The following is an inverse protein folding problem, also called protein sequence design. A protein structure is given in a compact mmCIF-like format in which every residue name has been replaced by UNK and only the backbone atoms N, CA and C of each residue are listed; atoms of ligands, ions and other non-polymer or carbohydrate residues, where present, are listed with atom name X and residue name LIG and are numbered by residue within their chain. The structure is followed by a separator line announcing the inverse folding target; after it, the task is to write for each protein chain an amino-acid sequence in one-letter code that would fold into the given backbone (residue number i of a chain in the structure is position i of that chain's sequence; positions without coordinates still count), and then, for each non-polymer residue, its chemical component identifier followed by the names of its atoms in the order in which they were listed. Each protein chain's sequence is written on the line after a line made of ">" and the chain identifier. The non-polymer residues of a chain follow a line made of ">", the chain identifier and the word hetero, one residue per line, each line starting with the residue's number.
data_IF_394114821959
#
_entry.id   IF_394114821959
#
_cell.length_a   1.000
_cell.length_b   1.000
_cell.length_c   1.000
_cell.angle_alpha   90.00
_cell.angle_beta   90.00
_cell.angle_gamma   90.00
#
_symmetry.space_group_name_H-M   'P 1'
#
loop_
_entity.id
_entity.type
_entity.pdbx_description
1 polymer ?
#
# COMPACT_ATOMS: atom_id res chain seq x y z
N UNK A 1 -11.13 -23.75 -68.38
CA UNK A 1 -9.12 -23.47 -68.99
C UNK A 1 -9.24 -22.19 -69.29
N UNK A 2 -8.65 -21.21 -68.53
CA UNK A 2 -8.00 -19.92 -69.06
C UNK A 2 -6.60 -19.73 -67.68
N UNK A 3 -5.33 -19.58 -68.70
CA UNK A 3 -4.18 -19.60 -67.82
C UNK A 3 -4.07 -17.90 -67.78
N UNK A 4 -3.82 -17.44 -67.24
CA UNK A 4 -3.12 -16.22 -66.91
C UNK A 4 -1.71 -16.27 -66.17
N UNK A 5 -0.90 -15.68 -66.86
CA UNK A 5 0.61 -15.55 -66.89
C UNK A 5 0.81 -14.16 -66.47
N UNK A 6 1.58 -13.92 -65.11
CA UNK A 6 2.31 -12.64 -65.07
C UNK A 6 3.19 -12.82 -64.32
N UNK A 7 4.32 -11.93 -64.87
CA UNK A 7 5.36 -12.13 -64.67
C UNK A 7 5.98 -10.94 -64.07
N UNK A 8 7.38 -11.53 -63.24
CA UNK A 8 8.43 -10.59 -62.36
C UNK A 8 8.73 -10.18 -61.01
N UNK A 9 9.64 -11.10 -60.59
CA UNK A 9 10.22 -11.42 -59.62
C UNK A 9 11.44 -10.43 -59.51
N UNK A 10 11.18 -8.85 -59.13
CA UNK A 10 11.99 -8.46 -58.89
C UNK A 10 13.07 -8.45 -57.41
N UNK A 11 14.37 -9.00 -57.48
CA UNK A 11 15.19 -8.83 -56.27
C UNK A 11 15.67 -7.63 -55.72
N UNK A 12 15.02 -7.15 -54.78
CA UNK A 12 15.45 -6.18 -53.64
C UNK A 12 16.47 -6.83 -53.11
N UNK A 13 17.66 -6.53 -52.74
CA UNK A 13 18.44 -6.65 -51.88
C UNK A 13 18.04 -6.10 -50.74
N UNK A 14 18.17 -6.60 -49.62
CA UNK A 14 17.70 -5.72 -48.15
C UNK A 14 18.93 -6.10 -47.73
N UNK A 15 19.88 -5.27 -47.10
CA UNK A 15 20.99 -4.68 -46.66
C UNK A 15 20.26 -5.06 -45.17
N UNK A 16 20.55 -6.03 -44.35
CA UNK A 16 20.43 -6.15 -42.97
C UNK A 16 21.76 -5.49 -42.19
N UNK A 17 21.35 -4.43 -41.92
CA UNK A 17 22.32 -3.87 -41.02
C UNK A 17 22.54 -4.33 -39.60
N UNK A 18 22.43 -5.28 -38.71
CA UNK A 18 23.46 -6.01 -37.96
C UNK A 18 23.66 -4.53 -36.93
N UNK A 19 23.47 -3.94 -36.75
CA UNK A 19 24.07 -2.43 -35.60
C UNK A 19 24.23 -3.75 -34.25
N UNK A 20 25.40 -3.95 -33.90
CA UNK A 20 25.65 -3.91 -32.96
C UNK A 20 24.94 -3.16 -31.43
N UNK A 21 24.15 -3.63 -30.66
CA UNK A 21 23.41 -2.89 -29.39
C UNK A 21 24.60 -3.39 -28.26
N UNK A 22 25.09 -2.16 -28.20
CA UNK A 22 26.40 -2.27 -27.11
C UNK A 22 25.14 -2.26 -25.89
N UNK A 23 24.88 -3.43 -25.38
CA UNK A 23 24.17 -3.17 -24.07
C UNK A 23 25.57 -2.92 -22.89
N UNK A 24 25.53 -1.59 -22.57
CA UNK A 24 26.31 -1.18 -21.45
C UNK A 24 25.61 -1.68 -20.34
N UNK A 25 25.90 -2.93 -19.48
CA UNK A 25 25.71 -3.19 -18.54
C UNK A 25 26.02 -1.76 -17.31
N UNK A 26 25.31 -1.09 -17.20
CA UNK A 26 25.58 -0.22 -16.36
C UNK A 26 24.89 -1.00 -14.27
N UNK A 27 26.25 -1.35 -14.32
CA UNK A 27 25.98 -1.75 -12.90
C UNK A 27 25.28 -1.10 -12.17
N UNK A 28 23.61 -1.19 -11.86
CA UNK A 28 22.85 -0.89 -10.89
C UNK A 28 23.92 -0.82 -9.63
N UNK A 29 24.03 0.42 -8.97
CA UNK A 29 24.80 0.53 -7.61
C UNK A 29 23.42 -0.10 -6.55
N UNK A 30 24.18 -1.83 -6.30
CA UNK A 30 23.18 -2.03 -4.85
C UNK A 30 23.53 -1.60 -4.14
N UNK A 31 22.80 -0.37 -3.70
CA UNK A 31 22.91 -0.13 -2.31
C UNK A 31 22.28 -0.65 -1.41
N UNK A 32 23.12 -1.74 -0.80
CA UNK A 32 22.47 -2.20 0.28
C UNK A 32 21.86 -1.21 1.24
N UNK A 33 20.66 -1.20 1.27
CA UNK A 33 19.79 -0.24 2.04
C UNK A 33 19.89 -1.01 3.41
N UNK A 34 20.78 0.28 4.09
CA UNK A 34 21.11 0.12 5.52
C UNK A 34 19.91 0.48 6.37
N UNK A 35 19.44 -0.65 6.52
CA UNK A 35 18.30 -0.90 7.49
C UNK A 35 18.55 -0.03 8.95
N UNK A 36 17.66 1.11 8.90
CA UNK A 36 18.00 1.74 10.13
C UNK A 36 17.67 1.07 10.82
N UNK A 37 17.93 1.05 12.37
CA UNK A 37 17.20 0.36 13.14
C UNK A 37 16.32 1.25 13.52
N UNK A 38 15.13 0.09 13.11
CA UNK A 38 13.41 1.25 13.51
C UNK A 38 13.68 0.93 15.01
N UNK A 39 13.55 2.18 15.74
CA UNK A 39 13.09 2.19 17.70
C UNK A 39 12.20 1.79 17.21
N UNK A 40 11.86 1.57 18.80
CA UNK A 40 10.30 0.92 19.35
C UNK A 40 9.53 1.54 18.81
N UNK A 41 8.54 0.91 18.26
CA UNK A 41 6.96 1.38 17.63
C UNK A 41 6.02 1.69 18.71
N UNK A 42 5.61 2.97 18.84
CA UNK A 42 4.67 3.01 19.15
C UNK A 42 3.65 3.85 18.48
N UNK A 43 2.78 2.34 18.45
CA UNK A 43 1.26 2.39 17.16
C UNK A 43 0.16 3.40 17.82
N UNK A 44 -0.74 4.28 17.68
CA UNK A 44 -2.33 4.28 18.12
C UNK A 44 -2.74 4.14 16.93
N UNK A 45 -4.35 3.41 17.11
CA UNK A 45 -5.21 3.64 16.40
C UNK A 45 -6.35 4.89 16.80
N UNK A 46 -6.86 5.60 15.70
CA UNK A 46 -7.27 6.75 15.58
C UNK A 46 -9.02 6.17 14.92
N UNK A 47 -10.25 6.00 15.45
CA UNK A 47 -11.02 5.31 14.85
C UNK A 47 -11.89 6.66 14.39
N UNK A 48 -12.73 6.53 12.91
CA UNK A 48 -13.79 7.62 12.42
C UNK A 48 -14.17 8.30 13.11
N UNK A 49 -15.01 7.57 14.21
CA UNK A 49 -15.66 7.77 15.39
C UNK A 49 -15.00 8.52 16.25
N UNK A 50 -14.08 8.87 16.99
CA UNK A 50 -13.37 9.54 17.50
C UNK A 50 -12.72 11.14 17.19
N UNK A 51 -13.77 11.30 16.44
CA UNK A 51 -13.55 12.90 16.01
C UNK A 51 -13.76 14.01 17.53
N UNK A 52 -13.16 13.52 18.60
CA UNK A 52 -13.18 14.57 19.68
C UNK A 52 -11.73 14.54 20.17
N UNK A 53 -10.97 13.95 19.54
CA UNK A 53 -9.71 13.21 20.11
C UNK A 53 -8.43 14.39 19.66
N UNK A 54 -7.87 15.45 20.28
CA UNK A 54 -6.71 16.02 20.08
C UNK A 54 -6.09 15.45 19.33
N UNK A 55 -6.17 15.06 17.93
CA UNK A 55 -4.99 14.46 17.46
C UNK A 55 -3.44 15.58 17.43
N UNK A 56 -3.46 16.44 17.41
CA UNK A 56 -2.06 17.21 17.85
C UNK A 56 -1.37 16.69 19.03
N UNK A 57 -1.97 16.60 19.77
CA UNK A 57 -1.88 16.66 21.25
C UNK A 57 -1.35 14.77 21.57
N UNK A 58 -2.22 14.02 21.04
CA UNK A 58 -1.92 12.67 21.00
C UNK A 58 -0.69 11.80 19.94
N UNK A 59 -0.54 12.65 18.70
CA UNK A 59 0.48 12.23 17.99
C UNK A 59 1.63 12.49 18.49
N UNK A 60 2.00 13.29 19.31
CA UNK A 60 3.57 13.84 20.03
C UNK A 60 4.01 12.83 20.63
N UNK A 61 3.07 12.22 20.86
CA UNK A 61 3.76 10.42 21.64
C UNK A 61 3.74 9.45 20.76
N UNK A 62 3.52 9.17 19.45
CA UNK A 62 3.05 8.44 18.58
C UNK A 62 4.23 8.17 17.61
N UNK A 63 5.23 6.78 17.20
CA UNK A 63 5.66 6.82 16.39
C UNK A 63 4.94 6.67 15.11
N UNK A 64 3.34 5.84 15.54
CA UNK A 64 2.88 5.86 14.09
C UNK A 64 0.79 6.41 14.83
N UNK A 65 0.61 7.04 13.52
CA UNK A 65 -0.90 7.30 13.95
C UNK A 65 -1.48 6.37 12.82
N UNK A 66 -2.59 5.07 13.07
CA UNK A 66 -3.35 4.55 12.39
C UNK A 66 -4.31 4.99 12.02
N UNK A 67 -4.97 5.73 11.27
CA UNK A 67 -6.19 6.13 10.65
C UNK A 67 -7.62 4.91 10.76
N UNK A 68 -8.45 4.15 11.19
CA UNK A 68 -9.22 3.18 11.20
C UNK A 68 -10.92 4.00 11.09
N UNK A 69 -11.37 2.94 10.24
CA UNK A 69 -10.64 2.47 8.96
C UNK A 69 -10.94 3.05 7.55
N UNK A 70 -10.64 2.63 6.81
CA UNK A 70 -11.44 2.38 5.43
C UNK A 70 -11.97 1.10 4.81
N UNK A 71 -13.50 1.33 4.16
CA UNK A 71 -13.93 0.05 3.94
C UNK A 71 -13.68 -0.51 2.61
N UNK A 72 -13.48 -1.11 1.80
CA UNK A 72 -12.66 -1.71 1.10
C UNK A 72 -14.17 -2.20 0.52
N UNK A 73 -14.65 -1.70 -0.78
CA UNK A 73 -15.78 -2.12 -2.09
C UNK A 73 -15.41 -3.05 -2.51
N UNK A 74 -16.51 -3.42 -3.45
CA UNK A 74 -16.77 -4.48 -4.20
C UNK A 74 -16.11 -4.14 -5.30
N UNK A 75 -15.49 -5.96 -5.91
CA UNK A 75 -15.40 -5.17 -7.48
C UNK A 75 -15.85 -4.95 -8.93
N UNK A 76 -17.09 -4.44 -8.31
CA UNK A 76 -17.99 -4.30 -9.35
C UNK A 76 -18.10 -2.50 -9.09
N UNK A 77 -17.85 -1.97 -8.13
CA UNK A 77 -17.59 -0.65 -8.07
C UNK A 77 -16.43 0.08 -8.49
N UNK A 78 -16.68 1.18 -9.22
CA UNK A 78 -15.41 1.85 -9.82
C UNK A 78 -14.28 2.36 -8.71
N UNK A 79 -14.80 2.21 -7.55
CA UNK A 79 -14.03 2.85 -6.17
C UNK A 79 -14.14 2.16 -5.55
N UNK A 80 -12.94 0.88 -5.51
CA UNK A 80 -12.73 -0.41 -4.59
C UNK A 80 -11.99 0.55 -3.28
N UNK A 81 -11.94 1.49 -2.40
CA UNK A 81 -11.54 1.91 -1.89
C UNK A 81 -12.86 3.25 -1.53
N UNK A 82 -14.21 2.75 -0.63
CA UNK A 82 -14.77 3.79 -0.32
C UNK A 82 -15.08 4.71 0.76
N UNK A 83 -14.75 5.54 0.39
CA UNK A 83 -14.62 7.26 1.33
C UNK A 83 -15.60 7.08 1.34
N UNK A 84 -16.58 6.40 1.77
CA UNK A 84 -17.89 7.21 1.80
C UNK A 84 -18.74 8.12 2.82
N UNK A 85 -19.48 8.58 3.04
CA UNK A 85 -20.07 9.78 4.26
C UNK A 85 -20.75 8.78 5.08
N UNK A 86 -21.11 7.61 4.75
CA UNK A 86 -21.97 7.24 5.32
C UNK A 86 -21.45 6.09 6.51
N UNK A 87 -20.01 6.09 6.06
CA UNK A 87 -19.26 4.85 7.20
C UNK A 87 -17.92 5.50 7.18
N UNK A 88 -16.75 5.13 8.16
CA UNK A 88 -15.67 5.15 7.65
C UNK A 88 -14.60 6.69 7.44
N UNK A 89 -13.35 6.31 7.72
CA UNK A 89 -12.50 7.08 7.77
C UNK A 89 -13.02 8.31 6.73
N UNK A 90 -13.24 9.78 7.04
CA UNK A 90 -13.59 10.46 5.69
C UNK A 90 -12.23 11.54 5.09
N UNK A 91 -11.88 12.01 3.81
CA UNK A 91 -10.99 12.63 3.59
C UNK A 91 -10.55 13.98 4.43
N UNK A 92 -11.82 14.73 4.96
CA UNK A 92 -10.97 15.57 5.84
C UNK A 92 -10.23 14.79 6.99
N UNK A 93 -10.58 13.97 7.73
CA UNK A 93 -10.06 13.25 8.70
C UNK A 93 -8.51 13.31 8.41
N UNK A 94 -8.17 13.06 7.35
CA UNK A 94 -6.54 12.25 6.66
C UNK A 94 -5.94 13.51 6.94
N UNK A 95 -6.47 14.93 6.24
CA UNK A 95 -5.97 15.98 5.86
C UNK A 95 -5.78 16.84 7.51
N UNK A 96 -6.74 16.46 8.32
CA UNK A 96 -6.63 16.63 9.86
C UNK A 96 -5.33 16.43 10.77
N UNK A 97 -5.35 15.11 10.36
CA UNK A 97 -3.94 13.88 10.69
C UNK A 97 -3.02 14.47 10.11
N UNK A 98 -2.89 14.56 8.97
CA UNK A 98 -1.53 14.97 8.68
C UNK A 98 -1.32 16.38 8.97
N UNK A 99 -2.32 17.42 8.73
CA UNK A 99 -2.15 18.55 8.89
C UNK A 99 -1.21 18.96 10.62
N UNK A 100 -1.84 17.96 12.20
CA UNK A 100 -1.20 17.42 13.27
C UNK A 100 0.01 17.29 13.50
N UNK A 101 0.31 15.76 12.87
CA UNK A 101 1.65 15.38 12.67
C UNK A 101 2.32 16.00 11.99
N UNK A 102 2.46 16.75 10.62
CA UNK A 102 3.58 17.94 9.90
C UNK A 102 3.74 19.00 11.25
N UNK A 103 3.02 19.81 12.10
CA UNK A 103 3.11 20.38 12.89
C UNK A 103 4.21 19.81 14.02
N UNK A 104 3.63 18.88 14.45
CA UNK A 104 4.28 17.82 15.45
C UNK A 104 5.76 18.10 14.86
N UNK A 105 5.80 17.25 13.82
CA UNK A 105 7.41 16.79 13.37
C UNK A 105 8.16 17.69 12.81
N UNK A 106 7.53 19.15 12.75
CA UNK A 106 8.52 20.29 12.25
C UNK A 106 8.69 21.15 13.67
N UNK A 107 8.05 20.99 14.96
CA UNK A 107 8.15 21.37 15.96
C UNK A 107 9.59 20.94 16.75
N UNK A 108 9.78 19.93 16.50
CA UNK A 108 10.93 19.20 16.37
C UNK A 108 12.12 19.65 16.28
N UNK A 109 12.35 20.63 15.89
CA UNK A 109 13.35 20.87 15.13
C UNK A 109 14.98 21.34 16.05
N UNK A 110 14.54 21.25 17.19
CA UNK A 110 15.90 21.24 18.07
C UNK A 110 16.38 20.31 17.69
N UNK A 111 17.70 20.50 17.22
CA UNK A 111 19.56 19.87 17.14
C UNK A 111 19.54 19.01 18.53
N UNK A 112 18.62 17.78 18.91
CA UNK A 112 19.36 17.30 19.92
C UNK A 112 18.47 15.43 19.77
N UNK A 113 17.50 16.23 19.64
CA UNK A 113 16.56 14.82 19.80
C UNK A 113 16.08 14.13 19.03
N UNK A 114 16.65 12.35 18.97
CA UNK A 114 16.64 11.11 18.03
C UNK A 114 15.29 11.30 17.98
N UNK A 115 14.55 11.60 18.11
CA UNK A 115 12.78 11.61 18.23
C UNK A 115 12.21 11.17 16.97
N UNK A 116 12.01 9.88 17.08
CA UNK A 116 11.66 9.18 15.54
C UNK A 116 10.32 10.75 14.92
N UNK A 117 10.05 10.68 13.82
CA UNK A 117 9.17 11.37 12.81
C UNK A 117 7.63 10.38 13.04
N UNK A 118 6.77 11.01 13.36
CA UNK A 118 5.22 10.15 13.61
C UNK A 118 4.88 10.12 12.11
N UNK A 119 4.59 8.89 11.93
CA UNK A 119 4.44 8.45 10.62
C UNK A 119 2.47 8.04 10.84
N UNK A 120 1.99 8.51 9.59
CA UNK A 120 0.11 8.35 9.18
C UNK A 120 0.19 6.93 7.83
N UNK A 121 -1.36 6.11 8.67
CA UNK A 121 -1.41 5.06 7.46
C UNK A 121 -2.71 4.99 7.49
N UNK A 122 -2.92 3.80 6.79
CA UNK A 122 -4.72 4.07 6.46
C UNK A 122 -4.91 2.54 7.07
N UNK A 123 -6.06 2.06 7.54
CA UNK A 123 -6.12 0.92 8.23
C UNK A 123 -7.23 0.59 6.96
N UNK A 124 -7.33 -0.56 6.38
CA UNK A 124 -8.26 -0.69 5.23
C UNK A 124 -8.82 -2.33 6.04
N UNK A 125 -10.06 -2.28 6.32
CA UNK A 125 -10.79 -3.27 6.83
C UNK A 125 -11.74 -2.62 8.48
N UNK A 126 -11.51 -4.05 9.46
CA UNK A 126 -11.77 -3.91 10.52
C UNK A 126 -13.17 -4.84 10.27
N UNK A 127 -13.24 -4.28 12.01
CA UNK A 127 -14.68 -4.93 12.21
C UNK A 127 -15.49 -4.49 11.65
N UNK A 128 -16.94 -4.51 12.86
CA UNK A 128 -18.00 -4.08 12.20
C UNK A 128 -18.67 -4.34 10.44
N UNK A 129 -18.39 -5.07 10.08
CA UNK A 129 -18.88 -5.21 8.53
C UNK A 129 -17.29 -4.90 7.48
N UNK A 130 -16.66 -4.05 8.61
CA UNK A 130 -15.46 -3.19 7.24
C UNK A 130 -14.83 -3.95 6.38
N UNK A 131 -14.86 -5.58 7.09
CA UNK A 131 -13.73 -6.87 5.89
C UNK A 131 -14.63 -7.31 5.01
N UNK A 132 -15.75 -7.31 4.78
CA UNK A 132 -16.80 -8.32 3.80
C UNK A 132 -16.22 -8.59 2.34
N UNK A 133 -15.40 -6.96 1.91
CA UNK A 133 -15.12 -7.45 0.75
C UNK A 133 -13.91 -8.57 0.21
N UNK A 134 -13.31 -8.32 1.29
CA UNK A 134 -12.11 -8.94 1.12
C UNK A 134 -11.85 -10.43 0.36
N UNK A 135 -12.75 -11.75 0.71
CA UNK A 135 -12.99 -12.24 -0.02
C UNK A 135 -13.10 -12.02 -1.46
N UNK A 136 -13.83 -11.32 -2.36
CA UNK A 136 -14.17 -11.20 -3.24
C UNK A 136 -13.25 -10.31 -4.41
N UNK A 137 -12.25 -9.02 -3.48
CA UNK A 137 -11.35 -8.25 -4.31
C UNK A 137 -10.66 -9.07 -4.76
N UNK A 138 -10.18 -10.17 -4.15
CA UNK A 138 -8.99 -10.95 -4.60
C UNK A 138 -7.44 -9.44 -4.77
N UNK A 139 -6.72 -9.74 -5.07
CA UNK A 139 -5.27 -9.13 -5.28
C UNK A 139 -5.20 -8.62 -6.81
N UNK A 140 -6.67 -8.25 -7.72
CA UNK A 140 -7.17 -6.77 -8.39
C UNK A 140 -6.20 -6.03 -8.38
N UNK A 141 -5.44 -6.20 -10.08
CA UNK A 141 -4.48 -4.85 -10.04
C UNK A 141 -5.14 -3.39 -9.69
N UNK A 142 -7.02 -3.30 -10.00
CA UNK A 142 -7.12 -1.74 -9.90
C UNK A 142 -7.56 -1.79 -8.03
N UNK A 143 -7.06 -2.99 -7.31
CA UNK A 143 -7.01 -2.56 -5.53
C UNK A 143 -5.96 -2.12 -4.67
N UNK A 144 -5.19 -2.85 -5.80
CA UNK A 144 -3.67 -2.34 -5.65
C UNK A 144 -3.13 -0.78 -5.71
N UNK A 145 -3.45 -0.76 -6.89
CA UNK A 145 -3.73 0.61 -7.23
C UNK A 145 -4.27 2.03 -6.58
N UNK A 146 -5.57 1.64 -6.14
CA UNK A 146 -5.99 2.07 -5.54
C UNK A 146 -5.11 3.04 -3.81
N UNK A 147 -4.58 1.49 -3.43
CA UNK A 147 -3.73 1.56 -2.15
C UNK A 147 -2.76 2.53 -2.85
N UNK A 148 -1.79 2.52 -3.21
CA UNK A 148 -0.56 3.60 -3.90
C UNK A 148 -1.56 5.05 -4.05
N UNK A 149 -2.92 5.26 -4.36
CA UNK A 149 -3.45 6.43 -4.92
C UNK A 149 -4.16 6.98 -3.37
N UNK A 150 -4.40 6.34 -2.27
CA UNK A 150 -4.49 6.84 -1.34
C UNK A 150 -3.68 6.88 -0.51
N UNK A 151 -2.32 6.38 -0.67
CA UNK A 151 -1.50 6.80 -0.18
C UNK A 151 -0.57 8.09 -0.52
N UNK A 152 -0.70 8.11 -1.72
CA UNK A 152 -0.48 9.66 -2.65
C UNK A 152 -1.46 10.44 -2.02
N UNK A 153 -2.29 10.40 -1.97
CA UNK A 153 -3.56 11.29 -1.85
C UNK A 153 -3.27 12.48 -1.06
N UNK A 154 -2.80 11.22 0.00
CA UNK A 154 -3.14 11.67 1.91
C UNK A 154 -1.42 11.49 2.50
N UNK A 155 -0.83 11.59 1.21
CA UNK A 155 0.79 11.74 2.00
C UNK A 155 0.55 10.44 3.27
N UNK A 156 0.46 9.32 3.14
CA UNK A 156 0.38 8.67 4.08
C UNK A 156 1.61 8.00 3.82
N UNK A 157 2.10 7.40 4.82
CA UNK A 157 3.41 6.40 4.89
C UNK A 157 3.43 4.79 4.39
N UNK A 158 2.32 4.53 4.40
CA UNK A 158 1.63 3.19 4.36
C UNK A 158 0.37 2.80 4.48
N UNK A 159 0.16 1.28 4.34
CA UNK A 159 -0.77 0.53 4.83
C UNK A 159 -1.37 0.03 5.38
N UNK A 160 -2.03 -0.50 6.81
CA UNK A 160 -2.60 -1.14 7.69
C UNK A 160 -3.70 -2.09 6.72
N UNK A 161 -3.00 -3.41 6.90
CA UNK A 161 -4.37 -4.27 6.36
C UNK A 161 -4.82 -5.05 7.57
N UNK A 162 -6.50 -4.65 7.82
CA UNK A 162 -7.02 -5.91 8.58
C UNK A 162 -8.17 -6.12 8.21
N UNK A 163 -8.26 -7.69 8.03
CA UNK A 163 -9.28 -8.53 7.68
C UNK A 163 -9.69 -8.98 9.34
N UNK A 164 -10.57 -8.96 9.82
CA UNK A 164 -11.75 -9.47 11.21
C UNK A 164 -12.04 -10.78 10.81
N UNK A 165 -11.47 -12.02 10.95
CA UNK A 165 -12.24 -13.26 11.18
C UNK A 165 -12.27 -13.23 9.56
N UNK A 166 -11.21 -13.93 8.93
CA UNK A 166 -11.41 -14.59 7.65
C UNK A 166 -11.73 -16.39 8.07
N UNK A 167 -12.86 -16.89 7.35
CA UNK A 167 -13.45 -17.60 8.08
C UNK A 167 -13.37 -19.29 7.76
N UNK A 168 -12.59 -19.19 6.33
CA UNK A 168 -12.73 -20.49 5.91
C UNK A 168 -10.91 -20.58 5.15
N UNK A 169 -10.30 -21.47 4.97
CA UNK A 169 -8.82 -22.40 4.68
C UNK A 169 -8.81 -21.15 3.13
N UNK A 170 -9.87 -20.81 2.30
CA UNK A 170 -9.91 -20.38 1.11
C UNK A 170 -9.71 -18.37 1.22
N UNK A 171 -10.44 -18.22 2.47
CA UNK A 171 -10.34 -17.15 2.65
C UNK A 171 -9.33 -17.09 3.23
N UNK A 172 -7.98 -17.40 4.08
CA UNK A 172 -7.14 -17.58 4.35
C UNK A 172 -6.14 -17.59 3.20
N UNK A 173 -6.21 -18.10 2.23
CA UNK A 173 -5.70 -18.51 1.31
C UNK A 173 -5.43 -17.08 0.66
N UNK A 174 -6.69 -16.56 0.02
CA UNK A 174 -6.92 -15.31 -0.33
C UNK A 174 -6.64 -14.11 0.08
N UNK A 175 -6.63 -14.24 1.43
CA UNK A 175 -5.80 -12.69 2.24
C UNK A 175 -4.54 -12.80 1.90
N UNK A 176 -3.60 -14.20 2.42
CA UNK A 176 -2.23 -14.10 1.78
C UNK A 176 -1.55 -13.41 0.45
N UNK A 177 -2.56 -14.29 -0.41
CA UNK A 177 -2.19 -13.77 -1.67
C UNK A 177 -2.27 -12.17 -1.59
N UNK A 178 -3.01 -11.67 -1.11
CA UNK A 178 -4.02 -9.76 -1.15
C UNK A 178 -2.94 -9.11 -0.44
N UNK A 179 -1.75 -9.83 0.78
CA UNK A 179 -1.09 -9.14 1.35
C UNK A 179 0.38 -8.91 0.75
N UNK A 180 0.45 -9.94 -0.09
CA UNK A 180 1.56 -10.67 -0.71
C UNK A 180 1.88 -9.86 -1.81
N UNK A 181 0.72 -9.33 -2.60
CA UNK A 181 0.57 -8.76 -4.09
C UNK A 181 0.51 -7.16 -3.14
N UNK A 182 0.12 -6.65 -2.53
CA UNK A 182 -0.14 -5.47 -1.82
C UNK A 182 1.09 -5.05 -0.90
N UNK A 183 2.06 -5.80 -0.53
CA UNK A 183 3.42 -5.40 -0.32
C UNK A 183 4.13 -5.33 -1.15
N UNK A 184 3.94 -6.54 -2.51
CA UNK A 184 5.22 -6.04 -3.85
C UNK A 184 5.26 -4.66 -4.32
N UNK A 185 3.54 -4.37 -4.07
CA UNK A 185 2.86 -3.15 -4.85
C UNK A 185 3.67 -1.90 -4.09
N UNK A 186 3.28 -1.55 -3.05
CA UNK A 186 3.23 -0.46 -2.08
C UNK A 186 4.78 -0.29 -1.70
N UNK A 187 5.80 -1.42 -1.65
CA UNK A 187 7.39 -1.01 -2.04
C UNK A 187 7.80 -0.87 -2.90
N UNK A 188 6.80 -1.25 -4.13
CA UNK A 188 7.92 -0.79 -5.51
C UNK A 188 7.74 0.78 -5.59
N UNK A 189 6.29 1.26 -4.97
CA UNK A 189 6.37 2.49 -5.14
C UNK A 189 6.73 3.31 -4.07
N UNK A 190 7.41 3.05 -2.82
CA UNK A 190 8.09 3.41 -1.76
C UNK A 190 7.48 3.63 -0.41
N UNK A 191 6.04 2.82 -0.25
CA UNK A 191 5.15 3.26 0.81
C UNK A 191 5.67 1.43 1.87
N UNK A 192 4.41 1.52 2.65
CA UNK A 192 4.76 0.39 3.82
C UNK A 192 3.41 -0.07 4.16
N UNK A 193 3.43 -1.32 4.31
CA UNK A 193 2.61 -1.99 4.81
C UNK A 193 2.62 -2.69 6.12
N UNK A 194 1.80 -2.59 7.14
CA UNK A 194 1.68 -3.21 8.16
C UNK A 194 0.12 -4.64 8.27
N UNK A 195 0.11 -5.37 9.23
CA UNK A 195 -0.78 -6.30 9.44
C UNK A 195 -1.42 -6.30 10.73
N UNK A 196 -2.54 -6.20 10.67
CA UNK A 196 -3.09 -6.38 11.96
C UNK A 196 -3.96 -7.57 12.12
N UNK A 197 -3.46 -8.31 13.20
CA UNK A 197 -4.09 -9.60 13.17
C UNK A 197 -4.19 -10.18 14.38
N UNK A 198 -4.95 -11.58 14.38
CA UNK A 198 -4.94 -12.30 15.53
C UNK A 198 -4.94 -14.01 14.94
N UNK A 199 -5.00 -13.99 13.59
CA UNK A 199 -4.79 -15.02 12.95
C UNK A 199 -2.69 -15.65 12.75
N UNK A 200 -2.96 -17.04 12.89
CA UNK A 200 -1.50 -17.21 12.63
C UNK A 200 -1.04 -16.97 10.84
N UNK A 201 -0.41 -16.42 10.57
CA UNK A 201 0.38 -16.52 9.10
C UNK A 201 2.03 -17.30 8.73
N UNK A 202 1.72 -17.58 7.19
CA UNK A 202 2.91 -18.47 6.84
C UNK A 202 4.13 -17.44 7.33
N UNK A 203 5.39 -17.75 7.67
CA UNK A 203 6.68 -16.98 7.44
C UNK A 203 6.71 -16.15 6.26
N UNK A 204 6.76 -16.58 5.03
CA UNK A 204 6.26 -15.82 3.93
C UNK A 204 5.67 -14.33 3.70
N UNK A 205 4.59 -14.45 4.32
CA UNK A 205 3.69 -13.32 4.23
C UNK A 205 3.92 -12.51 5.29
N UNK A 206 4.51 -12.84 6.62
CA UNK A 206 4.94 -12.27 7.53
C UNK A 206 6.12 -11.68 7.61
N UNK A 207 7.55 -12.60 6.83
CA UNK A 207 8.13 -11.70 6.61
C UNK A 207 8.50 -10.36 5.35
N UNK A 208 7.23 -10.20 4.84
CA UNK A 208 6.67 -9.26 3.74
C UNK A 208 6.21 -8.17 4.46
N UNK A 209 5.66 -8.41 5.56
CA UNK A 209 5.28 -7.06 6.23
C UNK A 209 6.04 -6.40 6.70
N UNK A 210 6.40 -5.04 6.64
CA UNK A 210 6.96 -4.10 7.32
C UNK A 210 6.55 -4.12 9.34
N UNK A 211 5.65 -4.08 9.27
CA UNK A 211 4.80 -4.48 11.06
C UNK A 211 4.00 -5.48 10.57
N UNK A 212 3.87 -6.07 12.85
CA UNK A 212 2.33 -6.73 12.60
C UNK A 212 2.10 -6.07 13.90
N UNK A 213 1.05 -5.80 13.72
CA UNK A 213 0.00 -4.89 15.23
C UNK A 213 -0.68 -6.34 15.52
N UNK A 214 -0.63 -6.67 16.48
CA UNK A 214 -1.24 -7.70 17.35
C UNK A 214 -2.23 -7.42 18.30
N UNK A 215 -3.32 -7.00 17.89
CA UNK A 215 -4.85 -6.22 18.40
C UNK A 215 -5.24 -6.69 20.15
#
# INVERSE_FOLDING_TARGET
>A
MKYVNIPGFGRTSTFLMITPLLLSFQSIPQTAATRETEGFVVSGFLPDYCNHVNVTAASAFLTDLILYSVHPANASEQELLSLSEQCCIKPHQYKDAAAAVNANNNNNTASDDSRMKTRIWASIGGHHGRSQAFPQLGASVAFLDNLVELCEEYNLHGIDMFWDDPKTKQDMDTYSRILMDAADTLHAEGFQISLTTRQFFRPDVVNKMDRINLP
#
